data_IF_193552390713
#
_entry.id   IF_193552390713
#
_cell.length_a   1.000
_cell.length_b   1.000
_cell.length_c   1.000
_cell.angle_alpha   90.00
_cell.angle_beta   90.00
_cell.angle_gamma   90.00
#
_symmetry.space_group_name_H-M   'P 1'
#
loop_
_entity.id
_entity.type
_entity.pdbx_description
1 polymer ?
#
# COMPACT_ATOMS: atom_id res chain seq x y z
N UNK A 1 2.26 -11.06 -43.89
CA UNK A 1 2.01 -10.07 -42.91
C UNK A 1 0.37 -10.27 -41.94
N UNK A 2 0.75 -10.56 -40.71
CA UNK A 2 0.08 -11.16 -39.63
C UNK A 2 -0.90 -9.99 -39.22
N UNK A 3 -2.38 -10.13 -39.67
CA UNK A 3 -3.02 -9.03 -38.75
C UNK A 3 -3.13 -9.07 -36.81
N UNK A 4 -2.24 -8.14 -36.93
CA UNK A 4 -2.83 -7.97 -35.05
C UNK A 4 -4.08 -8.14 -34.35
N UNK A 5 -4.65 -9.00 -33.92
CA UNK A 5 -5.74 -8.92 -32.82
C UNK A 5 -5.46 -7.63 -31.67
N UNK A 6 -5.91 -6.56 -31.85
CA UNK A 6 -6.26 -6.10 -31.00
C UNK A 6 -7.64 -6.38 -30.18
N UNK A 7 -7.48 -7.13 -28.94
CA UNK A 7 -8.54 -7.14 -27.98
C UNK A 7 -8.22 -6.42 -26.89
N UNK A 8 -8.90 -5.29 -27.04
CA UNK A 8 -8.76 -4.30 -25.60
C UNK A 8 -10.07 -3.51 -26.09
N UNK A 9 -11.27 -4.06 -25.66
CA UNK A 9 -12.04 -2.81 -25.82
C UNK A 9 -12.30 -2.16 -24.56
N UNK A 10 -11.97 -0.70 -25.26
CA UNK A 10 -12.92 0.27 -24.73
C UNK A 10 -14.30 0.10 -23.89
N UNK A 11 -14.54 -0.64 -23.31
CA UNK A 11 -15.96 -0.37 -22.58
C UNK A 11 -16.05 1.16 -21.74
N UNK A 12 -17.12 2.36 -22.22
CA UNK A 12 -17.22 3.33 -21.62
C UNK A 12 -17.26 2.99 -19.95
N UNK A 13 -16.32 3.33 -18.92
CA UNK A 13 -16.45 3.14 -17.38
C UNK A 13 -14.98 2.34 -17.34
N UNK A 14 -14.38 1.58 -18.38
CA UNK A 14 -12.42 1.20 -18.13
C UNK A 14 -11.80 1.72 -18.12
N UNK A 15 -11.98 2.89 -17.86
CA UNK A 15 -11.09 3.69 -16.63
C UNK A 15 -10.81 3.40 -15.08
N UNK A 16 -10.18 3.37 -14.76
CA UNK A 16 -9.82 3.78 -13.15
C UNK A 16 -9.68 5.16 -12.84
N UNK A 17 -10.53 5.57 -11.93
CA UNK A 17 -10.52 7.35 -12.17
C UNK A 17 -9.34 7.17 -11.43
N UNK A 18 -8.68 8.16 -11.81
CA UNK A 18 -6.99 8.48 -11.49
C UNK A 18 -7.32 8.87 -9.85
N UNK A 19 -7.13 8.18 -9.08
CA UNK A 19 -6.88 8.67 -7.96
C UNK A 19 -5.82 9.63 -7.53
N UNK A 20 -6.43 10.53 -6.64
CA UNK A 20 -5.72 11.83 -6.04
C UNK A 20 -3.96 11.28 -5.72
N UNK A 21 -3.53 12.08 -6.28
CA UNK A 21 -1.65 11.53 -5.87
C UNK A 21 -1.36 11.35 -4.70
N UNK A 22 -2.18 11.71 -3.62
CA UNK A 22 -2.05 11.62 -1.70
C UNK A 22 -2.64 10.28 -1.87
N UNK A 23 -3.53 9.73 -2.25
CA UNK A 23 -3.77 8.51 -2.42
C UNK A 23 -3.11 7.43 -3.12
N UNK A 24 -2.19 7.49 -3.36
CA UNK A 24 -1.24 6.61 -4.26
C UNK A 24 -0.13 5.96 -2.98
N UNK A 25 -0.28 4.75 -2.74
CA UNK A 25 0.44 4.05 -1.72
C UNK A 25 1.34 3.57 -2.71
N UNK A 26 2.65 3.41 -2.34
CA UNK A 26 4.08 2.93 -3.10
C UNK A 26 3.86 1.45 -2.20
N UNK A 27 4.31 0.42 -3.08
CA UNK A 27 4.72 -0.74 -2.72
C UNK A 27 6.00 -0.57 -2.23
N UNK A 28 6.09 -0.69 -0.99
CA UNK A 28 8.26 -1.10 -0.27
C UNK A 28 8.09 -2.62 0.03
N UNK A 29 9.27 -2.89 -0.36
CA UNK A 29 9.75 -4.26 0.36
C UNK A 29 11.15 -3.78 0.86
N UNK A 30 10.84 -4.71 2.41
CA UNK A 30 11.59 -4.34 3.25
C UNK A 30 11.90 -6.06 4.11
N UNK A 31 13.07 -5.97 4.63
CA UNK A 31 13.79 -7.02 5.20
C UNK A 31 13.75 -5.98 6.99
N UNK A 32 13.19 -7.13 8.53
CA UNK A 32 13.01 -6.92 9.31
C UNK A 32 13.09 -7.74 9.94
N UNK A 33 13.67 -7.73 11.40
CA UNK A 33 13.74 -8.60 12.27
C UNK A 33 12.48 -9.24 12.60
N UNK A 34 12.50 -10.82 13.28
CA UNK A 34 11.25 -11.40 13.21
C UNK A 34 10.36 -10.97 14.42
N UNK A 35 11.24 -10.29 15.52
CA UNK A 35 10.91 -9.60 17.00
C UNK A 35 10.07 -8.53 16.57
N UNK A 36 10.45 -7.53 15.73
CA UNK A 36 9.33 -6.16 15.10
C UNK A 36 8.10 -6.99 14.68
N UNK A 37 7.82 -7.93 13.82
CA UNK A 37 7.16 -7.95 12.87
C UNK A 37 5.64 -8.86 14.22
N UNK A 38 6.19 -9.60 15.02
CA UNK A 38 5.41 -9.93 16.17
C UNK A 38 4.93 -9.03 16.98
N UNK A 39 5.58 -7.52 17.66
CA UNK A 39 5.01 -6.69 17.57
C UNK A 39 4.63 -5.44 17.02
N UNK A 40 4.66 -5.57 15.99
CA UNK A 40 3.46 -5.19 14.58
C UNK A 40 1.98 -5.77 14.44
N UNK A 41 2.37 -7.23 14.68
CA UNK A 41 0.89 -7.84 15.21
C UNK A 41 0.29 -7.73 16.15
N UNK A 42 0.73 -7.93 17.02
CA UNK A 42 -0.06 -7.42 18.32
C UNK A 42 -0.38 -5.94 18.16
N UNK A 43 0.07 -4.82 17.85
CA UNK A 43 -0.42 -3.79 17.64
C UNK A 43 -1.17 -3.87 16.62
N UNK A 44 -1.28 -4.05 15.39
CA UNK A 44 -2.51 -4.24 14.66
C UNK A 44 -3.86 -4.81 15.41
N UNK A 45 -3.62 -5.58 16.16
CA UNK A 45 -4.94 -6.65 16.47
C UNK A 45 -5.27 -5.27 17.89
N UNK A 46 -4.23 -5.00 18.74
CA UNK A 46 -5.20 -3.93 19.82
C UNK A 46 -5.77 -2.83 18.85
N UNK A 47 -5.52 -2.10 17.38
CA UNK A 47 -6.23 -0.97 16.98
C UNK A 47 -6.94 -1.30 16.19
N UNK A 48 -6.87 -2.55 15.54
CA UNK A 48 -8.30 -3.15 14.60
C UNK A 48 -7.37 -2.74 13.47
N UNK A 49 -6.43 -2.66 13.29
CA UNK A 49 -5.54 -2.47 11.43
C UNK A 49 -4.85 -3.62 11.26
N UNK A 50 -4.69 -2.89 9.94
CA UNK A 50 -3.70 -4.14 9.01
C UNK A 50 -2.26 -3.91 9.22
N UNK A 51 -1.46 -4.47 8.82
CA UNK A 51 0.20 -4.61 8.33
C UNK A 51 0.62 -3.16 7.98
N UNK A 52 0.26 -3.05 7.07
CA UNK A 52 0.87 -1.84 6.44
C UNK A 52 0.30 -0.96 6.85
N UNK A 53 -0.96 -0.19 7.46
CA UNK A 53 -1.32 0.55 8.47
C UNK A 53 -0.44 0.68 9.73
N UNK A 54 -0.75 -0.04 10.31
CA UNK A 54 0.26 -0.41 11.63
C UNK A 54 2.09 -0.19 11.34
N UNK A 55 2.50 -0.62 10.29
CA UNK A 55 3.51 -0.03 10.23
C UNK A 55 4.15 1.63 8.85
N UNK A 56 2.71 2.07 8.59
CA UNK A 56 2.92 3.24 8.18
C UNK A 56 2.82 4.21 9.73
N UNK A 57 1.68 4.47 10.58
CA UNK A 57 1.69 5.02 11.32
C UNK A 57 3.17 4.98 12.66
N UNK A 58 3.68 3.53 12.46
CA UNK A 58 4.57 3.46 13.46
C UNK A 58 5.97 4.68 12.96
N UNK A 59 5.92 4.80 11.45
CA UNK A 59 6.59 5.44 10.57
C UNK A 59 6.42 7.26 10.77
N UNK A 60 5.27 7.06 10.93
CA UNK A 60 4.62 8.66 10.96
C UNK A 60 4.82 9.22 12.48
N UNK A 61 4.93 8.31 13.03
CA UNK A 61 5.34 8.60 14.91
C UNK A 61 6.57 8.68 14.64
N UNK A 62 7.37 8.03 14.56
CA UNK A 62 9.00 8.43 14.23
C UNK A 62 8.97 9.48 14.03
N UNK A 63 8.56 10.02 12.82
CA UNK A 63 9.21 10.81 11.94
C UNK A 63 8.38 12.28 12.64
N UNK A 64 7.28 12.60 13.14
CA UNK A 64 6.64 13.14 13.97
C UNK A 64 7.08 13.65 15.35
N UNK A 65 7.97 12.48 15.98
CA UNK A 65 8.95 12.64 16.97
C UNK A 65 10.59 13.50 16.59
N UNK A 66 10.94 14.03 15.51
CA UNK A 66 11.74 14.02 14.92
C UNK A 66 12.00 15.57 14.83
N UNK A 67 11.06 15.86 14.99
CA UNK A 67 10.68 17.37 14.51
C UNK A 67 10.53 18.13 15.80
#
# INVERSE_FOLDING_TARGET
>A
MGKKKTHGGKRAGAGRKEKDPSEKSVAVTVTVPNELVVQLDELREKEGWNRSQAFAEAIRWLLGKKS
#
